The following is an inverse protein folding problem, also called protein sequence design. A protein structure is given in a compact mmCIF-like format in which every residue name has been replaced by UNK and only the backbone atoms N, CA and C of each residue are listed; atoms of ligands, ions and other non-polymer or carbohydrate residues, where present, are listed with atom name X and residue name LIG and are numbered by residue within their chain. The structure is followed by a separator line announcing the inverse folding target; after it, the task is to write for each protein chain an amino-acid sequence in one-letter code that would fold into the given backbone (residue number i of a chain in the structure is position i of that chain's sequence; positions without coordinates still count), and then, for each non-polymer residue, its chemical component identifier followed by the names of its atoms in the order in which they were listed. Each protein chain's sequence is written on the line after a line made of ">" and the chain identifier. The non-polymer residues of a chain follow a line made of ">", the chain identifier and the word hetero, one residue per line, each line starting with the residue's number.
data_IF_911259149966
#
_entry.id   IF_911259149966
#
_cell.length_a   1.000
_cell.length_b   1.000
_cell.length_c   1.000
_cell.angle_alpha   90.00
_cell.angle_beta   90.00
_cell.angle_gamma   90.00
#
_symmetry.space_group_name_H-M   'P 1'
#
loop_
_entity.id
_entity.type
_entity.pdbx_description
1 polymer ?
#
# COMPACT_ATOMS: atom_id res chain seq x y z
N UNK A 1 11.59 -7.66 -14.08
CA UNK A 1 12.61 -7.07 -12.97
C UNK A 1 13.52 -5.72 -13.86
N UNK A 2 13.92 -4.76 -13.23
CA UNK A 2 14.60 -3.81 -13.76
C UNK A 2 16.17 -4.04 -13.60
N UNK A 3 16.50 -4.01 -14.65
CA UNK A 3 17.80 -4.11 -15.00
C UNK A 3 18.91 -3.43 -14.48
N UNK A 4 18.20 -2.13 -13.75
CA UNK A 4 19.62 -1.63 -13.07
C UNK A 4 20.62 -0.61 -14.07
N UNK A 5 21.68 -1.13 -14.61
CA UNK A 5 23.02 -0.87 -14.98
C UNK A 5 23.29 -1.64 -15.71
N UNK A 6 22.90 -2.92 -15.92
CA UNK A 6 22.64 -4.04 -17.20
C UNK A 6 22.31 -4.09 -18.82
N UNK A 7 22.98 -3.02 -19.38
CA UNK A 7 22.83 -3.23 -20.49
C UNK A 7 22.49 -4.14 -21.15
N UNK A 8 22.85 -5.45 -20.93
CA UNK A 8 22.66 -6.28 -22.16
C UNK A 8 20.70 -7.16 -21.30
N UNK A 9 20.99 -6.41 -20.39
CA UNK A 9 19.45 -6.87 -19.80
C UNK A 9 18.33 -5.99 -20.17
N UNK A 10 19.04 -4.14 -20.32
CA UNK A 10 17.83 -3.32 -21.12
C UNK A 10 18.02 -4.08 -22.66
N UNK A 11 18.63 -4.34 -23.26
CA UNK A 11 18.22 -4.88 -24.88
C UNK A 11 17.62 -6.12 -24.35
N UNK A 12 17.48 -6.84 -23.51
CA UNK A 12 16.44 -7.79 -23.75
C UNK A 12 15.25 -7.03 -23.17
N UNK A 13 15.07 -6.43 -22.62
CA UNK A 13 13.38 -6.03 -21.74
C UNK A 13 12.68 -5.39 -22.95
N UNK A 14 13.74 -4.53 -24.13
CA UNK A 14 13.14 -3.46 -25.57
C UNK A 14 13.28 -5.10 -26.56
N UNK A 15 14.16 -6.11 -26.21
CA UNK A 15 13.20 -7.09 -27.20
C UNK A 15 12.09 -8.15 -27.12
N UNK A 16 12.20 -7.77 -25.74
CA UNK A 16 10.78 -8.59 -25.14
C UNK A 16 9.19 -7.68 -25.34
N UNK A 17 9.77 -6.68 -25.01
CA UNK A 17 8.79 -5.63 -25.76
C UNK A 17 8.52 -5.67 -27.33
N UNK A 18 9.20 -5.69 -27.87
CA UNK A 18 8.94 -5.57 -29.60
C UNK A 18 8.54 -6.67 -30.24
N UNK A 19 8.66 -7.86 -29.83
CA UNK A 19 8.22 -9.36 -29.71
C UNK A 19 6.86 -9.26 -29.10
N UNK A 20 6.38 -9.08 -27.92
CA UNK A 20 4.94 -8.26 -27.62
C UNK A 20 3.94 -7.67 -28.20
N UNK A 21 4.64 -6.50 -29.13
CA UNK A 21 4.14 -5.89 -30.03
C UNK A 21 3.62 -6.74 -31.24
N UNK A 22 4.42 -7.79 -31.92
CA UNK A 22 4.55 -8.43 -33.04
C UNK A 22 4.03 -10.14 -33.07
N UNK A 23 3.80 -10.15 -32.19
CA UNK A 23 2.73 -11.45 -31.55
C UNK A 23 1.60 -11.51 -30.42
N UNK A 24 0.17 -12.28 -30.84
CA UNK A 24 0.00 -11.59 -29.25
C UNK A 24 0.34 -13.04 -28.40
N UNK A 25 1.14 -12.29 -27.50
CA UNK A 25 1.32 -12.91 -26.54
C UNK A 25 0.28 -12.82 -24.79
N UNK A 26 -0.45 -13.56 -24.34
CA UNK A 26 -1.26 -13.64 -22.48
C UNK A 26 -0.25 -12.49 -21.80
N UNK A 27 -0.63 -11.23 -22.20
CA UNK A 27 -0.90 -9.87 -21.20
C UNK A 27 -1.49 -10.06 -20.14
N UNK A 28 -0.99 -9.79 -19.09
CA UNK A 28 -1.29 -9.69 -18.04
C UNK A 28 -3.26 -8.85 -17.68
N UNK A 29 -4.01 -9.47 -17.08
CA UNK A 29 -5.42 -8.66 -17.10
C UNK A 29 -5.41 -7.75 -16.38
N UNK A 30 -4.38 -7.30 -15.27
CA UNK A 30 -4.65 -6.63 -14.39
C UNK A 30 -2.47 -6.21 -14.03
N UNK A 31 -2.60 -4.74 -13.91
CA UNK A 31 -1.68 -4.24 -14.31
C UNK A 31 -1.20 -3.23 -13.05
N UNK A 32 -1.04 -3.32 -11.28
CA UNK A 32 -0.63 -2.62 -10.36
C UNK A 32 0.37 -1.90 -10.28
N UNK A 33 0.81 -0.56 -10.52
CA UNK A 33 2.01 0.67 -10.17
C UNK A 33 2.40 1.16 -9.27
N UNK A 34 3.11 0.87 -8.50
CA UNK A 34 3.55 2.03 -7.66
C UNK A 34 4.28 3.34 -8.29
N UNK A 35 3.90 4.28 -8.10
CA UNK A 35 3.56 5.69 -8.47
C UNK A 35 4.17 6.63 -7.77
N UNK A 36 5.70 6.65 -7.69
CA UNK A 36 6.83 7.48 -6.78
C UNK A 36 6.65 9.41 -7.77
N UNK A 37 7.69 9.44 -6.74
CA UNK A 37 8.31 11.16 -7.38
C UNK A 37 9.42 11.28 -6.33
N UNK A 38 10.41 11.36 -7.83
CA UNK A 38 11.35 12.02 -6.73
C UNK A 38 11.55 13.46 -6.99
N UNK A 39 11.15 14.08 -7.97
CA UNK A 39 11.36 15.68 -8.05
C UNK A 39 10.11 15.86 -9.08
N UNK A 40 10.16 17.38 -8.82
CA UNK A 40 8.74 18.32 -9.58
C UNK A 40 8.74 17.79 -11.64
N UNK A 41 7.59 17.14 -11.62
CA UNK A 41 7.25 16.41 -12.97
C UNK A 41 7.31 15.36 -13.27
N UNK A 42 7.66 14.38 -12.13
CA UNK A 42 7.66 12.70 -12.47
C UNK A 42 6.60 12.76 -12.68
N UNK A 43 5.35 12.49 -11.81
CA UNK A 43 4.05 11.90 -12.31
C UNK A 43 3.57 12.81 -13.49
N UNK A 44 3.92 14.07 -13.51
CA UNK A 44 3.30 15.08 -14.80
C UNK A 44 3.56 14.27 -16.38
N UNK A 45 4.90 13.73 -16.15
CA UNK A 45 5.38 12.97 -17.33
C UNK A 45 4.83 11.57 -17.54
N UNK A 46 4.40 10.88 -16.33
CA UNK A 46 3.63 9.46 -16.26
C UNK A 46 2.53 9.63 -16.93
N UNK A 47 1.63 10.56 -16.67
CA UNK A 47 0.44 10.76 -16.96
C UNK A 47 -0.20 11.28 -18.11
N UNK A 48 0.52 11.47 -19.16
CA UNK A 48 0.97 11.98 -20.35
C UNK A 48 0.35 10.92 -20.89
N UNK A 49 0.73 9.64 -20.57
CA UNK A 49 0.71 8.45 -21.39
C UNK A 49 -0.40 7.37 -20.73
N UNK A 50 -0.19 7.28 -19.32
CA UNK A 50 -1.35 6.59 -18.30
C UNK A 50 -2.56 7.11 -17.43
N UNK A 51 -3.09 6.76 -18.09
CA UNK A 51 -4.83 6.95 -17.30
C UNK A 51 -5.34 5.63 -17.02
N UNK A 52 -5.08 5.44 -15.48
CA UNK A 52 -5.70 4.37 -14.84
C UNK A 52 -7.08 4.41 -14.60
N UNK A 53 -7.73 3.03 -14.49
CA UNK A 53 -8.97 2.75 -14.32
C UNK A 53 -9.06 3.12 -12.20
N UNK A 54 -8.82 2.91 -11.63
CA UNK A 54 -7.89 2.79 -10.27
C UNK A 54 -6.66 3.67 -9.93
N UNK A 55 -7.25 4.76 -8.89
CA UNK A 55 -6.06 5.32 -8.07
C UNK A 55 -6.25 5.29 -6.94
N UNK A 56 -5.06 4.85 -6.15
CA UNK A 56 -5.23 4.56 -4.92
C UNK A 56 -4.46 5.74 -4.42
N UNK A 57 -4.75 6.46 -3.19
CA UNK A 57 -3.76 7.53 -2.55
C UNK A 57 -3.67 7.06 -0.92
N UNK A 58 -2.26 6.69 -0.59
CA UNK A 58 -2.43 5.76 1.15
C UNK A 58 -2.06 6.87 2.28
N UNK A 59 -1.26 7.20 1.72
CA UNK A 59 -1.16 8.53 3.11
C UNK A 59 -0.01 9.87 2.32
N UNK A 60 -0.21 10.73 2.79
CA UNK A 60 0.97 12.44 2.58
C UNK A 60 1.48 12.54 3.38
N UNK A 61 2.93 12.19 3.08
CA UNK A 61 3.48 12.83 4.04
C UNK A 61 4.04 14.31 4.14
N UNK A 62 3.69 14.71 5.41
CA UNK A 62 4.11 16.11 5.35
C UNK A 62 5.49 16.64 5.49
N UNK A 63 6.15 15.31 5.47
CA UNK A 63 7.98 15.45 5.04
C UNK A 63 8.12 14.79 4.46
N UNK A 64 8.14 14.85 3.16
CA UNK A 64 8.49 13.33 2.06
C UNK A 64 10.06 13.51 2.26
N UNK A 65 10.81 11.48 1.86
CA UNK A 65 11.81 11.70 1.99
C UNK A 65 12.59 12.59 1.00
N UNK A 66 11.91 13.19 -0.03
CA UNK A 66 12.86 14.26 -0.92
C UNK A 66 11.97 15.37 -0.68
N UNK A 67 12.15 16.05 0.73
CA UNK A 67 11.63 16.98 0.48
C UNK A 67 12.09 18.11 -0.31
N UNK A 68 13.19 18.26 0.04
CA UNK A 68 14.25 19.18 -0.69
C UNK A 68 14.11 19.80 -2.07
N UNK A 69 13.78 18.35 -2.63
CA UNK A 69 13.79 18.72 -4.51
C UNK A 69 12.18 19.30 -4.48
N UNK A 70 11.35 19.51 -3.64
CA UNK A 70 9.70 19.84 -4.06
C UNK A 70 10.02 21.31 -3.33
N UNK A 71 10.67 22.11 -2.74
CA UNK A 71 10.71 23.26 -1.63
C UNK A 71 9.41 23.50 -1.45
N UNK A 72 8.28 22.90 -0.98
CA UNK A 72 7.01 22.47 -0.33
C UNK A 72 6.35 21.87 -0.25
N UNK A 73 5.42 21.51 0.75
CA UNK A 73 4.85 20.40 1.02
C UNK A 73 3.11 20.57 -0.25
N UNK A 74 3.04 21.84 -0.67
CA UNK A 74 1.96 21.95 -1.34
C UNK A 74 2.29 21.57 -2.58
N UNK A 75 3.73 21.73 -3.80
CA UNK A 75 3.88 21.24 -4.78
C UNK A 75 4.15 19.86 -4.69
N UNK A 76 4.44 18.79 -3.70
CA UNK A 76 4.07 17.58 -3.49
C UNK A 76 2.68 16.94 -4.38
N UNK A 77 1.41 17.84 -3.21
CA UNK A 77 0.37 17.40 -3.15
C UNK A 77 -0.36 17.91 -4.22
N UNK A 78 0.07 18.77 -5.12
CA UNK A 78 -0.14 19.08 -6.40
C UNK A 78 0.38 18.27 -7.61
N UNK A 79 1.77 17.37 -7.44
CA UNK A 79 2.29 16.86 -8.19
C UNK A 79 1.61 14.83 -7.77
N UNK A 80 1.51 15.04 -7.03
CA UNK A 80 0.65 13.48 -6.59
C UNK A 80 -0.91 13.48 -7.49
N UNK A 81 -1.47 14.89 -6.63
CA UNK A 81 -2.35 14.94 -7.70
C UNK A 81 -2.55 14.80 -8.97
N UNK A 82 -1.32 15.02 -9.65
CA UNK A 82 -1.67 14.99 -10.95
C UNK A 82 -2.34 13.46 -11.60
N UNK A 83 -2.27 12.45 -10.85
CA UNK A 83 -2.35 11.20 -10.65
C UNK A 83 -3.66 10.82 -10.49
N UNK A 84 -4.21 11.59 -9.75
CA UNK A 84 -5.68 11.65 -9.51
C UNK A 84 -6.68 12.18 -10.56
N UNK A 85 -5.96 13.60 -11.52
CA UNK A 85 -6.39 13.89 -12.78
C UNK A 85 -6.10 13.19 -13.80
N UNK A 86 -5.22 12.38 -13.90
CA UNK A 86 -5.04 10.97 -14.96
C UNK A 86 -6.34 9.98 -14.82
N UNK A 87 -7.03 9.84 -13.87
CA UNK A 87 -7.79 8.81 -13.36
C UNK A 87 -9.10 9.14 -14.86
N UNK A 88 -8.91 7.95 -15.36
CA UNK A 88 -10.13 7.72 -16.52
C UNK A 88 -11.37 7.97 -16.05
N UNK A 89 -12.30 8.57 -17.26
CA UNK A 89 -13.42 8.86 -16.72
C UNK A 89 -14.31 7.18 -16.50
N UNK A 90 -15.18 7.27 -15.69
CA UNK A 90 -15.93 6.26 -15.04
C UNK A 90 -14.86 5.16 -14.82
N UNK A 91 -13.42 5.54 -13.27
CA UNK A 91 -12.84 5.42 -12.96
C UNK A 91 -13.06 5.14 -11.36
N UNK A 92 -12.33 4.82 -10.44
CA UNK A 92 -12.64 4.73 -8.99
C UNK A 92 -11.03 5.37 -8.32
N UNK A 93 -11.15 6.31 -7.80
CA UNK A 93 -10.43 7.26 -6.78
C UNK A 93 -10.84 6.61 -5.23
N UNK A 94 -9.85 5.81 -5.07
CA UNK A 94 -10.00 5.48 -3.50
C UNK A 94 -8.97 5.96 -2.23
N UNK A 95 -9.00 6.73 -1.31
CA UNK A 95 -8.49 7.77 -0.42
C UNK A 95 -8.87 6.80 1.09
N UNK A 96 -7.46 7.42 1.53
CA UNK A 96 -7.48 7.02 2.94
C UNK A 96 -8.10 8.11 3.78
N UNK A 97 -9.30 7.74 4.06
CA UNK A 97 -10.14 8.81 5.09
C UNK A 97 -9.70 9.15 6.38
N UNK A 98 -8.26 8.71 6.91
CA UNK A 98 -8.18 8.41 8.04
C UNK A 98 -6.76 9.52 8.25
N UNK A 99 -6.26 10.11 6.81
CA UNK A 99 -5.22 11.05 6.53
C UNK A 99 -6.04 12.16 5.50
N UNK A 100 -5.91 13.33 6.64
CA UNK A 100 -6.78 14.79 6.37
C UNK A 100 -5.71 15.27 4.72
N UNK A 101 -4.78 15.28 4.40
CA UNK A 101 -4.03 15.64 3.22
C UNK A 101 -4.42 14.56 2.20
N UNK A 102 -4.81 13.32 2.08
CA UNK A 102 -5.01 12.57 0.84
C UNK A 102 -6.40 13.15 1.05
N UNK A 103 -7.64 13.46 1.69
CA UNK A 103 -9.29 13.75 1.88
C UNK A 103 -9.15 14.87 1.31
N UNK A 104 -7.91 15.62 0.58
CA UNK A 104 -8.14 16.96 0.10
C UNK A 104 -8.42 16.73 -1.23
N UNK A 105 -7.93 15.56 -1.98
CA UNK A 105 -8.31 15.22 -3.02
C UNK A 105 -9.81 14.66 -3.68
N UNK A 106 -10.45 14.71 -2.75
CA UNK A 106 -11.60 13.84 -3.45
C UNK A 106 -12.33 15.04 -3.81
N UNK A 107 -12.15 16.68 -3.82
CA UNK A 107 -12.69 17.74 -4.80
C UNK A 107 -12.10 17.83 -5.99
N UNK A 108 -11.00 16.66 -6.46
CA UNK A 108 -10.18 17.14 -7.72
C UNK A 108 -10.90 16.08 -9.02
N UNK A 109 -11.73 14.79 -8.46
CA UNK A 109 -12.73 14.27 -9.27
C UNK A 109 -13.77 14.07 -9.03
N UNK A 110 -14.35 13.95 -10.02
CA UNK A 110 -15.42 13.93 -10.12
C UNK A 110 -16.28 12.36 -10.31
N UNK A 111 -15.13 11.24 -10.21
CA UNK A 111 -15.31 9.85 -10.67
C UNK A 111 -15.63 8.84 -8.98
N UNK A 112 -16.10 8.30 -9.45
CA UNK A 112 -16.75 7.31 -8.51
C UNK A 112 -15.18 7.40 -6.83
N UNK A 113 -15.83 7.75 -5.77
CA UNK A 113 -15.27 7.91 -4.65
C UNK A 113 -15.08 6.45 -4.03
N UNK A 114 -14.31 5.48 -2.73
CA UNK A 114 -14.27 4.71 -2.12
C UNK A 114 -12.93 5.01 -0.88
N UNK A 115 -13.50 5.08 0.17
CA UNK A 115 -12.87 5.43 1.27
C UNK A 115 -12.42 3.89 2.18
N UNK A 116 -11.64 4.13 2.96
CA UNK A 116 -10.62 3.21 3.62
C UNK A 116 -10.24 3.82 4.73
N UNK A 117 -9.79 3.08 5.66
CA UNK A 117 -9.50 3.42 6.87
C UNK A 117 -10.46 3.65 8.07
N UNK A 118 -10.16 3.74 9.50
CA UNK A 118 -11.03 3.74 10.96
C UNK A 118 -12.04 4.78 10.99
N UNK A 119 -12.09 6.13 10.05
CA UNK A 119 -13.15 6.87 10.59
C UNK A 119 -14.67 6.70 9.82
N UNK A 120 -15.29 7.35 10.17
CA UNK A 120 -16.67 6.90 10.35
C UNK A 120 -16.99 7.61 8.67
N UNK A 121 -17.43 6.36 8.52
CA UNK A 121 -17.71 6.96 7.23
C UNK A 121 -17.00 6.32 5.82
N UNK A 122 -16.34 5.33 5.93
CA UNK A 122 -15.16 4.80 5.52
C UNK A 122 -15.92 3.69 4.49
N UNK A 123 -15.88 3.14 3.12
CA UNK A 123 -16.46 1.98 2.86
C UNK A 123 -16.10 0.87 3.09
N UNK A 124 -14.67 0.67 3.67
CA UNK A 124 -13.94 -0.13 4.52
C UNK A 124 -12.83 0.05 5.49
N UNK A 125 -13.09 -0.40 6.85
CA UNK A 125 -12.56 -0.49 7.72
C UNK A 125 -11.74 -1.78 8.27
N UNK A 126 -11.48 -1.11 9.64
CA UNK A 126 -10.99 -2.05 10.79
C UNK A 126 -11.07 -1.99 12.24
N UNK A 127 -11.03 -3.04 12.71
CA UNK A 127 -10.71 -2.61 14.24
C UNK A 127 -10.55 -4.18 15.18
N UNK A 128 -10.25 -4.04 16.38
CA UNK A 128 -9.65 -5.10 17.10
C UNK A 128 -8.33 -5.61 17.04
N UNK A 129 -7.29 -4.60 16.25
CA UNK A 129 -6.18 -5.07 16.33
C UNK A 129 -5.44 -5.60 17.41
N UNK A 130 -5.08 -6.87 17.15
CA UNK A 130 -4.10 -7.23 18.11
C UNK A 130 -2.87 -8.17 17.59
N UNK A 131 -1.74 -8.49 18.49
CA UNK A 131 -0.77 -9.11 18.04
C UNK A 131 -0.56 -10.46 18.50
N UNK A 132 -0.61 -11.10 17.48
CA UNK A 132 -0.60 -12.85 17.64
C UNK A 132 1.23 -13.44 18.48
N UNK A 133 0.55 -13.82 19.76
CA UNK A 133 1.90 -14.39 20.21
C UNK A 133 2.25 -15.93 20.40
N UNK A 134 2.95 -16.38 20.66
CA UNK A 134 3.29 -18.51 20.41
C UNK A 134 3.32 -18.56 21.76
N UNK A 135 3.66 -19.75 22.32
CA UNK A 135 3.70 -20.25 23.47
C UNK A 135 4.84 -19.74 24.47
N UNK A 136 5.87 -19.34 23.78
CA UNK A 136 6.64 -18.61 24.78
C UNK A 136 6.41 -17.08 24.73
N UNK A 137 5.29 -16.53 24.55
CA UNK A 137 5.11 -15.29 24.52
C UNK A 137 5.88 -14.11 23.31
N UNK A 138 6.42 -14.65 22.60
CA UNK A 138 7.05 -14.14 21.54
C UNK A 138 6.41 -13.64 19.84
N UNK A 139 5.86 -12.50 19.25
CA UNK A 139 5.60 -12.13 18.60
C UNK A 139 5.38 -12.89 17.50
N UNK A 140 4.44 -13.03 16.96
CA UNK A 140 3.95 -14.01 15.70
C UNK A 140 3.55 -13.50 14.03
N UNK A 141 2.77 -12.43 14.63
CA UNK A 141 1.99 -11.56 13.46
C UNK A 141 1.03 -11.34 14.44
N UNK A 142 -0.28 -10.30 13.42
CA UNK A 142 -1.51 -9.74 13.89
C UNK A 142 -2.23 -10.10 13.29
N UNK A 143 -3.71 -9.99 13.76
CA UNK A 143 -5.51 -10.45 13.86
C UNK A 143 -5.54 -8.98 14.30
N UNK A 144 -6.72 -8.97 12.83
CA UNK A 144 -7.78 -7.71 13.06
C UNK A 144 -8.94 -8.16 12.77
N UNK A 145 -10.08 -7.42 12.65
CA UNK A 145 -11.50 -6.96 12.14
C UNK A 145 -11.62 -6.64 11.34
N UNK A 146 -12.19 -6.57 9.88
CA UNK A 146 -12.46 -5.99 9.00
C UNK A 146 -14.02 -6.22 8.98
N UNK A 147 -14.42 -4.65 9.01
CA UNK A 147 -15.76 -4.32 7.83
C UNK A 147 -16.10 -3.61 6.93
N UNK A 148 -17.35 -4.06 5.80
CA UNK A 148 -18.14 -2.93 4.55
C UNK A 148 -19.00 -2.27 5.13
N UNK A 149 -18.48 -1.11 5.58
CA UNK A 149 -19.46 -0.05 6.40
C UNK A 149 -19.92 -0.65 7.58
N UNK A 150 -21.30 -0.75 7.27
CA UNK A 150 -22.21 -1.51 8.64
C UNK A 150 -22.60 -2.98 8.83
N UNK A 151 -21.24 -3.67 7.77
CA UNK A 151 -21.40 -5.53 7.67
C UNK A 151 -20.41 -5.93 8.85
N UNK A 152 -21.06 -6.92 9.17
CA UNK A 152 -20.78 -7.76 10.50
C UNK A 152 -19.20 -7.57 10.33
N UNK A 153 -18.04 -7.76 11.24
CA UNK A 153 -17.01 -8.27 11.47
C UNK A 153 -16.59 -9.41 11.10
N UNK A 154 -15.19 -9.41 9.91
CA UNK A 154 -14.70 -10.75 9.28
C UNK A 154 -13.08 -10.16 9.64
N UNK A 155 -12.48 -11.73 10.51
CA UNK A 155 -11.09 -11.49 10.75
C UNK A 155 -10.02 -11.67 9.90
N UNK A 156 -8.97 -10.93 10.23
CA UNK A 156 -8.16 -11.67 9.26
C UNK A 156 -6.61 -11.69 10.05
N UNK A 157 -5.52 -12.85 9.79
CA UNK A 157 -4.29 -12.70 10.42
C UNK A 157 -3.49 -12.86 9.35
N UNK A 158 -2.29 -11.72 9.19
CA UNK A 158 -1.13 -11.33 8.49
C UNK A 158 0.04 -12.52 9.70
N UNK A 159 0.47 -13.75 8.93
CA UNK A 159 1.66 -13.99 9.72
C UNK A 159 2.91 -13.23 9.76
N UNK A 160 3.58 -13.19 10.54
CA UNK A 160 5.21 -12.68 9.78
C UNK A 160 5.81 -11.33 10.10
N UNK A 161 5.01 -10.73 10.19
CA UNK A 161 4.98 -8.86 10.10
C UNK A 161 3.90 -8.50 11.47
N UNK A 162 4.43 -7.16 12.17
CA UNK A 162 3.66 -6.31 12.81
C UNK A 162 3.13 -5.06 12.06
N UNK A 163 2.50 -4.23 12.83
CA UNK A 163 1.83 -3.19 12.95
C UNK A 163 0.80 -2.56 11.86
N UNK A 164 -0.02 -1.86 12.75
CA UNK A 164 -1.64 -1.48 11.83
C UNK A 164 -1.18 -0.92 10.54
N UNK A 165 0.13 0.08 9.88
CA UNK A 165 0.31 0.16 8.41
C UNK A 165 0.40 -0.96 7.85
N UNK A 166 0.58 -2.32 7.90
CA UNK A 166 0.32 -3.09 6.79
C UNK A 166 -1.04 -3.40 6.68
N UNK A 167 -2.14 -2.77 7.46
CA UNK A 167 -3.54 -3.51 7.38
C UNK A 167 -3.93 -2.65 5.85
N UNK A 168 -3.82 -1.18 6.00
CA UNK A 168 -3.74 -0.29 4.60
C UNK A 168 -4.03 -1.32 3.38
N UNK A 169 -3.33 -1.84 2.77
CA UNK A 169 -3.03 -2.48 1.62
C UNK A 169 -3.88 -3.82 1.83
N UNK A 170 -4.32 -4.17 2.91
CA UNK A 170 -5.35 -5.33 2.85
C UNK A 170 -6.69 -4.50 2.67
N UNK A 171 -7.22 -3.47 3.51
CA UNK A 171 -8.38 -2.72 3.06
C UNK A 171 -8.60 -2.44 1.50
N UNK A 172 -7.60 -1.77 1.08
CA UNK A 172 -7.46 -1.08 -0.64
C UNK A 172 -7.64 -2.67 -1.36
N UNK A 173 -7.16 -3.90 -1.05
CA UNK A 173 -6.85 -4.85 -2.09
C UNK A 173 -8.56 -5.25 -1.76
N UNK A 174 -8.86 -5.57 -0.62
CA UNK A 174 -10.65 -5.91 -0.43
C UNK A 174 -11.65 -5.15 -1.32
N UNK A 175 -11.25 -3.60 -1.08
CA UNK A 175 -12.01 -2.49 -1.37
C UNK A 175 -12.09 -3.05 -2.95
N UNK A 176 -11.09 -2.97 -3.85
CA UNK A 176 -11.17 -3.15 -5.31
C UNK A 176 -11.35 -4.36 -5.87
N UNK A 177 -11.42 -5.55 -5.22
CA UNK A 177 -11.88 -7.10 -5.34
C UNK A 177 -13.37 -6.45 -5.42
N UNK A 178 -14.14 -5.93 -3.79
CA UNK A 178 -15.72 -5.99 -4.30
C UNK A 178 -15.60 -4.89 -4.94
N UNK A 179 -15.13 -3.68 -5.37
CA UNK A 179 -15.70 -2.51 -7.08
C UNK A 179 -15.90 -3.94 -7.76
N UNK A 180 -14.89 -4.34 -8.17
CA UNK A 180 -15.04 -5.44 -9.33
C UNK A 180 -15.80 -6.52 -9.12
N UNK A 181 -16.34 -6.97 -8.19
CA UNK A 181 -17.16 -7.71 -8.21
C UNK A 181 -16.43 -9.24 -8.04
N UNK A 182 -15.54 -9.03 -7.60
CA UNK A 182 -14.61 -10.23 -7.31
C UNK A 182 -15.10 -11.17 -6.03
N UNK A 183 -14.51 -12.71 -5.16
CA UNK A 183 -15.03 -12.76 -4.53
C UNK A 183 -14.13 -12.13 -3.53
N UNK A 184 -14.73 -11.67 -2.44
CA UNK A 184 -14.02 -10.68 -1.61
C UNK A 184 -13.39 -12.08 -0.23
N UNK A 185 -14.61 -13.07 -0.13
CA UNK A 185 -14.14 -13.82 1.11
C UNK A 185 -12.60 -15.00 0.41
N UNK A 186 -12.22 -15.27 -0.94
CA UNK A 186 -11.79 -15.87 -1.97
C UNK A 186 -10.43 -14.72 -1.85
N UNK A 187 -10.56 -13.23 -1.77
CA UNK A 187 -9.39 -12.96 -1.49
C UNK A 187 -8.92 -12.37 -0.13
N UNK A 188 -9.36 -12.21 0.71
CA UNK A 188 -9.40 -12.50 2.62
C UNK A 188 -8.35 -13.78 2.58
N UNK A 189 -9.10 -14.80 2.41
CA UNK A 189 -8.40 -16.26 2.46
C UNK A 189 -7.02 -16.17 1.66
N UNK A 190 -6.42 -15.61 1.07
CA UNK A 190 -4.95 -15.21 -0.03
C UNK A 190 -3.95 -14.65 1.16
N UNK A 191 -4.54 -13.89 2.02
CA UNK A 191 -3.64 -13.05 2.78
C UNK A 191 -3.21 -14.30 3.80
N UNK A 192 -3.65 -15.39 3.81
CA UNK A 192 -3.26 -16.19 5.20
C UNK A 192 -2.01 -16.70 4.18
N UNK A 193 -1.44 -16.77 2.98
CA UNK A 193 -0.26 -17.17 2.39
C UNK A 193 0.78 -16.68 2.00
N UNK A 194 0.58 -15.17 2.52
CA UNK A 194 1.46 -13.92 2.01
C UNK A 194 2.62 -13.71 3.10
N UNK A 195 3.66 -14.09 2.31
CA UNK A 195 5.02 -13.81 2.85
C UNK A 195 5.16 -12.32 2.77
N UNK A 196 5.30 -12.01 4.37
CA UNK A 196 6.31 -10.27 4.50
C UNK A 196 7.12 -9.78 3.72
N UNK A 197 6.13 -8.85 3.27
CA UNK A 197 7.65 -7.82 2.54
C UNK A 197 9.05 -7.58 3.28
N UNK A 198 10.10 -8.24 2.75
CA UNK A 198 11.39 -7.67 3.26
C UNK A 198 11.34 -6.60 4.04
N UNK A 199 12.00 -6.02 4.62
CA UNK A 199 11.56 -4.57 5.36
C UNK A 199 11.28 -3.85 5.65
N UNK A 200 9.71 -4.28 5.69
CA UNK A 200 8.24 -3.75 6.06
C UNK A 200 7.81 -4.68 7.21
N UNK A 201 8.32 -3.76 8.39
CA UNK A 201 8.33 -4.88 9.72
C UNK A 201 8.01 -6.37 10.03
N UNK A 202 8.79 -6.59 9.31
CA UNK A 202 8.38 -8.16 9.09
C UNK A 202 9.42 -8.94 10.43
N UNK A 203 8.77 -9.80 10.65
CA UNK A 203 9.79 -11.00 11.77
C UNK A 203 10.71 -11.90 11.68
N UNK A 204 11.38 -11.66 12.05
CA UNK A 204 12.97 -12.86 11.72
C UNK A 204 13.27 -13.38 12.95
N UNK A 205 13.43 -14.66 13.02
CA UNK A 205 14.04 -15.26 14.40
C UNK A 205 15.68 -14.53 14.70
N UNK A 206 15.83 -14.46 15.55
CA UNK A 206 17.40 -13.90 16.33
C UNK A 206 18.09 -14.79 17.06
N UNK A 207 19.15 -14.74 17.34
CA UNK A 207 20.15 -15.41 18.60
C UNK A 207 19.22 -15.35 19.97
N UNK A 208 19.31 -16.63 20.43
CA UNK A 208 18.88 -16.86 21.76
C UNK A 208 17.12 -16.86 21.84
N UNK A 209 16.63 -17.20 20.67
CA UNK A 209 15.16 -17.18 20.76
C UNK A 209 14.39 -15.47 21.21
N UNK A 210 15.33 -14.57 20.10
CA UNK A 210 15.26 -13.28 20.25
C UNK A 210 14.39 -12.90 19.00
N UNK A 211 13.68 -11.96 18.90
CA UNK A 211 13.00 -11.99 17.58
C UNK A 211 13.25 -10.21 17.03
N UNK A 212 13.26 -10.05 15.89
CA UNK A 212 14.00 -9.18 15.14
C UNK A 212 12.85 -8.64 14.50
N UNK A 213 12.50 -7.53 14.45
CA UNK A 213 11.46 -6.29 13.54
C UNK A 213 12.42 -5.98 12.50
N UNK A 214 12.60 -6.14 11.66
CA UNK A 214 12.94 -5.80 10.19
C UNK A 214 12.22 -4.39 9.50
N UNK A 215 12.36 -3.35 9.65
CA UNK A 215 12.12 -2.32 8.96
C UNK A 215 12.59 -1.41 8.46
N UNK A 216 13.76 -2.01 7.96
CA UNK A 216 14.89 -1.66 7.30
C UNK A 216 14.98 -1.11 5.64
N UNK A 217 13.36 -0.81 5.12
CA UNK A 217 13.19 -0.66 3.42
C UNK A 217 13.79 0.77 3.15
N UNK A 218 12.72 1.44 4.33
CA UNK A 218 13.05 2.77 4.09
C UNK A 218 12.80 3.34 4.99
N UNK A 219 13.34 5.00 5.50
CA UNK A 219 12.71 5.34 6.89
C UNK A 219 12.41 7.00 6.18
N UNK A 220 11.22 7.12 7.13
CA UNK A 220 10.59 8.57 7.68
C UNK A 220 10.53 8.64 9.15
N UNK A 221 10.59 10.06 9.50
CA UNK A 221 10.12 9.75 10.81
C UNK A 221 8.69 9.95 11.11
N UNK A 222 7.78 9.70 10.30
CA UNK A 222 6.34 9.23 10.59
C UNK A 222 6.69 7.82 10.58
N UNK A 223 7.08 6.89 9.70
CA UNK A 223 7.37 5.83 9.71
C UNK A 223 8.27 5.15 10.87
N UNK A 224 9.43 5.75 11.15
CA UNK A 224 9.90 5.02 12.38
C UNK A 224 9.00 5.84 13.87
N UNK A 225 7.99 6.52 14.04
CA UNK A 225 7.28 6.77 14.94
C UNK A 225 6.26 5.71 15.06
N UNK A 226 5.55 4.89 13.59
CA UNK A 226 4.74 4.04 13.66
C UNK A 226 5.41 2.77 14.44
N UNK A 227 6.81 2.47 13.98
CA UNK A 227 7.52 0.80 14.23
C UNK A 227 7.80 1.70 15.78
N UNK A 228 7.67 2.50 16.41
CA UNK A 228 8.35 2.50 17.65
C UNK A 228 7.06 2.56 18.96
N UNK A 229 5.92 3.20 17.90
CA UNK A 229 4.53 2.73 18.77
C UNK A 229 4.43 1.07 18.77
N UNK A 230 4.77 0.60 17.50
CA UNK A 230 4.57 -1.21 17.65
C UNK A 230 4.98 -1.54 18.14
N UNK A 231 6.65 -1.49 18.48
CA UNK A 231 7.37 -2.13 19.85
C UNK A 231 7.04 -1.63 21.14
N UNK A 232 6.46 -0.54 21.48
CA UNK A 232 6.32 0.01 22.17
C UNK A 232 4.67 -1.40 22.88
N UNK A 233 4.15 -1.44 21.87
CA UNK A 233 2.93 -2.01 22.08
C UNK A 233 3.14 -4.20 22.43
N UNK A 234 4.17 -4.48 22.29
CA UNK A 234 4.34 -5.79 22.25
C UNK A 234 4.78 -5.95 23.99
N UNK A 235 3.87 -7.23 24.26
CA UNK A 235 4.47 -7.59 25.81
C UNK A 235 5.56 -8.44 25.54
N UNK A 236 6.74 -7.96 26.61
CA UNK A 236 7.93 -8.51 26.52
C UNK A 236 7.89 -9.34 27.68
N UNK A 237 8.11 -10.45 28.01
CA UNK A 237 8.21 -11.21 28.88
C UNK A 237 9.26 -11.25 29.55
N UNK A 238 9.52 -10.78 31.20
CA UNK A 238 10.88 -10.49 31.73
C UNK A 238 11.54 -11.63 31.62
#
# INVERSE_FOLDING_TARGET
>A
DNPGRDVLGWIRVVIDGLIMLVFKSPYPKWLVLEVGTDKPGDIGLITKWLHPDIVVVTKLSKVPVHVEAFGSPEYLFEEKGNLVKALKPGGTLILNADDEDVMAYKGISEEKLLLFGEKSGSDIGFSDYQIIYDENNLPKGIKFGISFGDEDLQYVSLMGTLGEQNISHILVALLIARDLGLDVRLAMNSFKSEQPTPGRMRLLDGLKGSTIIDDSYNSSPIALEEALKTLKSIKVSR
#
